data_IF_450298230420
#
_entry.id   IF_450298230420
#
_cell.length_a   1.000
_cell.length_b   1.000
_cell.length_c   1.000
_cell.angle_alpha   90.00
_cell.angle_beta   90.00
_cell.angle_gamma   90.00
#
_symmetry.space_group_name_H-M   'P 1'
#
loop_
_entity.id
_entity.type
_entity.pdbx_description
1 polymer ?
#
# COMPACT_ATOMS: atom_id res chain seq x y z
N UNK A 1 10.96 -24.38 13.98
CA UNK A 1 10.65 -23.09 15.04
C UNK A 1 10.28 -21.54 14.18
N UNK A 2 11.50 -21.45 14.14
CA UNK A 2 11.69 -20.11 13.03
C UNK A 2 10.81 -20.00 12.03
N UNK A 3 10.63 -20.76 11.15
CA UNK A 3 8.96 -20.32 10.34
C UNK A 3 7.71 -20.21 10.78
N UNK A 4 7.47 -20.79 11.96
CA UNK A 4 6.11 -20.99 12.74
C UNK A 4 5.72 -19.21 13.42
N UNK A 5 7.01 -18.58 13.98
CA UNK A 5 7.46 -17.84 14.46
C UNK A 5 6.90 -16.66 13.41
N UNK A 6 7.87 -16.45 12.68
CA UNK A 6 7.64 -15.56 11.54
C UNK A 6 6.51 -15.61 10.86
N UNK A 7 5.57 -17.14 10.68
CA UNK A 7 4.25 -16.51 10.09
C UNK A 7 3.36 -15.80 11.39
N UNK A 8 3.70 -16.22 12.48
CA UNK A 8 2.36 -16.06 13.96
C UNK A 8 2.63 -14.65 13.78
N UNK A 9 3.70 -13.85 13.73
CA UNK A 9 3.79 -12.51 13.93
C UNK A 9 3.15 -12.06 12.57
N UNK A 10 3.90 -12.08 11.17
CA UNK A 10 3.19 -11.61 10.50
C UNK A 10 1.96 -11.36 10.21
N UNK A 11 1.03 -12.83 10.47
CA UNK A 11 -0.38 -12.57 10.41
C UNK A 11 -1.20 -10.78 11.52
N UNK A 12 -0.22 -11.66 12.93
CA UNK A 12 -0.68 -10.31 13.64
C UNK A 12 -0.20 -8.90 13.19
N UNK A 13 1.09 -8.78 12.16
CA UNK A 13 0.86 -7.74 11.78
C UNK A 13 -0.30 -7.29 10.95
N UNK A 14 -0.29 -8.67 9.89
CA UNK A 14 -1.57 -8.04 8.95
C UNK A 14 -2.89 -7.90 9.73
N UNK A 15 -3.39 -8.22 10.94
CA UNK A 15 -4.36 -8.26 11.82
C UNK A 15 -4.56 -6.84 12.01
N UNK A 16 -3.79 -6.16 12.34
CA UNK A 16 -3.53 -4.91 12.88
C UNK A 16 -3.80 -4.15 11.52
N UNK A 17 -3.73 -4.26 10.58
CA UNK A 17 -3.81 -3.62 9.15
C UNK A 17 -5.29 -3.41 9.11
N UNK A 18 -5.68 -4.85 9.14
CA UNK A 18 -7.16 -5.33 9.10
C UNK A 18 -8.09 -4.33 9.77
N UNK A 19 -7.60 -3.96 10.99
CA UNK A 19 -8.15 -3.47 11.96
C UNK A 19 -8.45 -1.89 11.85
N UNK A 20 -7.25 -1.69 11.28
CA UNK A 20 -6.94 -0.16 11.10
C UNK A 20 -7.82 0.31 9.83
N UNK A 21 -8.11 -0.49 8.62
CA UNK A 21 -8.89 -0.16 7.46
C UNK A 21 -10.65 0.21 8.02
N UNK A 22 -11.28 -0.39 8.82
CA UNK A 22 -12.85 0.55 9.56
C UNK A 22 -12.30 1.82 10.30
N UNK A 23 -11.54 1.47 11.04
CA UNK A 23 -11.15 2.74 11.77
C UNK A 23 -10.76 4.37 10.68
N UNK A 24 -10.06 3.58 10.21
CA UNK A 24 -9.66 4.61 8.82
C UNK A 24 -11.54 5.29 8.32
N UNK A 25 -11.72 4.00 7.78
CA UNK A 25 -13.48 4.74 7.15
C UNK A 25 -14.22 5.29 8.31
N UNK A 26 -14.20 5.18 9.51
CA UNK A 26 -14.99 5.71 10.16
C UNK A 26 -14.21 7.35 10.58
N UNK A 27 -13.40 7.45 10.79
CA UNK A 27 -12.53 8.51 10.61
C UNK A 27 -12.99 9.56 10.04
N UNK A 28 -13.10 9.07 8.28
CA UNK A 28 -13.03 9.85 7.50
C UNK A 28 -14.92 10.38 7.40
N UNK A 29 -15.58 9.19 7.64
CA UNK A 29 -16.93 9.91 8.20
C UNK A 29 -17.32 10.55 8.75
N UNK A 30 -16.45 10.82 9.89
CA UNK A 30 -16.55 11.84 10.84
C UNK A 30 -15.79 12.85 10.59
N UNK A 31 -15.40 13.23 9.32
CA UNK A 31 -14.51 14.32 9.24
C UNK A 31 -13.51 14.61 9.95
N UNK A 32 -13.31 13.61 10.37
CA UNK A 32 -11.39 13.45 11.32
C UNK A 32 -10.68 14.52 10.49
N UNK A 33 -9.54 15.51 10.94
CA UNK A 33 -8.07 16.31 10.77
C UNK A 33 -7.65 15.72 9.54
N UNK A 34 -7.19 15.89 8.20
CA UNK A 34 -6.59 15.57 7.36
C UNK A 34 -5.46 14.58 7.70
N UNK A 35 -4.68 14.83 8.43
CA UNK A 35 -3.77 14.42 8.32
C UNK A 35 -4.04 12.81 9.48
N UNK A 36 -5.04 12.52 10.07
CA UNK A 36 -5.57 11.42 10.83
C UNK A 36 -5.84 10.36 9.85
N UNK A 37 -6.86 10.61 8.63
CA UNK A 37 -7.26 9.52 7.82
C UNK A 37 -6.20 8.97 7.14
N UNK A 38 -5.21 10.06 6.84
CA UNK A 38 -3.71 9.49 6.18
C UNK A 38 -2.97 8.63 7.17
N UNK A 39 -2.58 9.07 8.33
CA UNK A 39 -1.85 8.29 9.38
C UNK A 39 -2.38 6.74 9.38
N UNK A 40 -3.66 6.66 9.51
CA UNK A 40 -4.64 5.48 9.35
C UNK A 40 -4.99 4.10 8.47
N UNK A 41 -5.01 4.95 7.19
CA UNK A 41 -5.23 4.88 6.18
C UNK A 41 -3.61 3.90 5.52
N UNK A 42 -2.56 4.69 5.91
CA UNK A 42 -1.38 4.50 4.90
C UNK A 42 -0.48 3.67 5.66
N UNK A 43 -0.24 4.32 7.19
CA UNK A 43 0.39 3.32 8.32
C UNK A 43 -0.32 2.80 8.66
N UNK A 44 -1.30 2.78 9.40
CA UNK A 44 -2.24 1.97 10.03
C UNK A 44 -2.49 0.55 9.46
N UNK A 45 -3.04 0.50 7.88
CA UNK A 45 -3.56 -0.52 7.46
C UNK A 45 -2.57 -0.53 6.14
N UNK A 46 -2.34 0.01 4.80
CA UNK A 46 -1.45 -0.38 4.11
C UNK A 46 0.36 -1.16 4.18
N UNK A 47 0.78 -0.53 5.46
CA UNK A 47 2.02 -0.61 5.31
C UNK A 47 2.30 -1.14 6.30
N UNK A 48 1.29 -1.52 7.45
CA UNK A 48 1.06 -2.61 7.85
C UNK A 48 1.02 -4.09 7.57
N UNK A 49 -0.20 -4.32 6.71
CA UNK A 49 -0.06 -5.54 5.68
C UNK A 49 1.01 -5.87 4.96
N UNK A 50 1.48 -4.70 4.70
CA UNK A 50 2.69 -4.52 3.31
C UNK A 50 4.11 -5.38 4.67
N UNK A 51 4.12 -4.74 5.54
CA UNK A 51 5.17 -5.02 6.54
C UNK A 51 5.06 -6.84 6.79
N UNK A 52 3.55 -6.82 7.67
CA UNK A 52 3.59 -8.39 7.63
C UNK A 52 3.51 -9.03 6.88
N UNK A 53 3.26 -9.48 5.42
CA UNK A 53 4.15 -10.16 4.25
C UNK A 53 4.98 -9.78 3.63
N UNK A 54 6.18 -8.92 3.90
CA UNK A 54 7.31 -8.68 3.29
C UNK A 54 8.46 -9.48 4.16
N UNK A 55 7.97 -9.54 5.45
CA UNK A 55 9.02 -10.60 5.84
C UNK A 55 8.82 -11.79 6.01
N UNK A 56 7.38 -12.34 5.32
CA UNK A 56 7.54 -13.73 4.46
C UNK A 56 8.34 -13.95 3.09
N UNK A 57 7.42 -12.94 2.25
CA UNK A 57 8.23 -12.57 0.44
C UNK A 57 9.10 -12.36 0.43
N UNK A 58 9.58 -11.20 1.25
CA UNK A 58 11.00 -10.69 0.41
C UNK A 58 12.10 -11.91 0.41
N UNK A 59 12.50 -12.30 1.78
CA UNK A 59 13.22 -13.37 1.31
C UNK A 59 12.89 -14.55 1.03
N UNK A 60 11.84 -15.05 0.34
CA UNK A 60 11.67 -16.11 -0.77
C UNK A 60 11.84 -15.92 -1.96
N UNK A 61 11.30 -14.30 -2.21
CA UNK A 61 12.05 -13.85 -3.41
C UNK A 61 13.08 -13.62 -4.00
N UNK A 62 14.25 -13.27 -2.81
CA UNK A 62 15.61 -13.43 -3.16
C UNK A 62 16.13 -14.78 -2.90
N UNK A 63 15.34 -15.66 -2.30
CA UNK A 63 16.36 -17.43 -2.42
C UNK A 63 16.96 -17.16 -0.76
N UNK A 64 16.05 -16.65 0.14
CA UNK A 64 16.95 -16.56 1.38
C UNK A 64 15.91 -17.07 2.22
N UNK A 65 16.28 -17.26 3.38
CA UNK A 65 15.64 -17.42 4.80
C UNK A 65 15.64 -16.11 5.75
N UNK A 66 14.60 -15.30 6.28
CA UNK A 66 14.87 -14.17 7.10
C UNK A 66 15.72 -14.67 8.14
N UNK A 67 16.89 -13.50 8.37
CA UNK A 67 17.90 -13.32 8.95
C UNK A 67 17.53 -13.71 10.34
N UNK A 68 16.48 -12.62 11.11
CA UNK A 68 15.97 -12.17 12.42
C UNK A 68 14.51 -12.90 12.29
N UNK A 69 14.16 -14.06 12.73
CA UNK A 69 12.50 -14.30 12.69
C UNK A 69 11.80 -13.62 13.56
N UNK A 70 12.68 -13.36 15.05
CA UNK A 70 11.91 -12.51 15.92
C UNK A 70 11.39 -11.00 15.72
N UNK A 71 12.40 -10.27 14.50
CA UNK A 71 11.78 -8.97 13.92
C UNK A 71 10.90 -8.44 14.13
N UNK A 72 9.53 -9.47 13.47
CA UNK A 72 8.59 -8.92 13.53
C UNK A 72 7.81 -8.80 14.85
N UNK A 73 8.15 -9.62 15.88
CA UNK A 73 7.43 -9.07 16.83
C UNK A 73 7.81 -8.09 17.91
N UNK A 74 9.21 -7.89 17.39
CA UNK A 74 9.75 -6.17 18.08
C UNK A 74 9.35 -4.65 17.02
N UNK A 75 9.22 -5.54 15.55
CA UNK A 75 8.85 -4.17 15.03
C UNK A 75 7.53 -3.61 15.01
N UNK A 76 6.29 -5.16 15.53
CA UNK A 76 5.46 -4.86 14.98
C UNK A 76 4.30 -4.01 16.14
N UNK A 77 4.65 -3.75 17.54
CA UNK A 77 4.04 -2.68 19.02
C UNK A 77 4.90 -1.37 18.50
N UNK A 78 6.24 -1.40 17.64
CA UNK A 78 6.69 -0.01 17.81
C UNK A 78 5.58 0.58 16.43
N UNK A 79 5.18 -0.17 15.35
CA UNK A 79 4.66 0.44 14.15
C UNK A 79 3.43 0.74 14.80
N UNK A 80 2.57 -0.27 15.65
CA UNK A 80 1.15 -0.26 15.99
C UNK A 80 1.07 1.48 16.55
N UNK A 81 2.05 1.26 17.65
CA UNK A 81 1.71 2.59 18.53
C UNK A 81 2.12 3.71 17.41
N UNK A 82 3.39 3.84 17.13
CA UNK A 82 3.62 5.08 15.94
C UNK A 82 2.51 5.28 15.06
N UNK A 83 2.14 4.42 14.30
CA UNK A 83 0.33 4.89 13.48
C UNK A 83 -0.15 5.31 14.42
N UNK A 84 -0.58 4.68 15.42
CA UNK A 84 -1.97 5.32 16.49
C UNK A 84 -1.68 6.46 17.01
N UNK A 85 -0.45 6.56 17.43
CA UNK A 85 0.20 8.38 18.10
C UNK A 85 0.20 9.20 17.11
N UNK A 86 0.57 9.23 15.55
CA UNK A 86 1.13 9.98 14.36
C UNK A 86 -0.79 10.21 14.20
N UNK A 87 -1.77 9.43 14.05
CA UNK A 87 -2.84 9.38 13.54
C UNK A 87 -3.81 10.20 14.89
N UNK A 88 -3.48 10.16 16.17
CA UNK A 88 -3.92 11.06 17.41
C UNK A 88 -4.02 12.05 17.63
N UNK A 89 -2.43 12.55 17.08
CA UNK A 89 -1.68 13.80 16.71
C UNK A 89 -2.52 14.49 16.06
N UNK A 90 -3.18 14.23 14.58
CA UNK A 90 -4.02 15.04 14.20
C UNK A 90 -5.55 15.59 14.69
N UNK A 91 -5.62 15.29 15.80
CA UNK A 91 -6.53 15.82 16.05
C UNK A 91 -6.18 17.40 17.44
N UNK A 92 -7.02 18.65 17.08
CA UNK A 92 -7.15 19.58 17.54
C UNK A 92 -7.20 19.03 19.31
N UNK A 93 -6.00 19.74 20.53
CA UNK A 93 -5.53 19.58 21.76
C UNK A 93 -4.86 18.76 22.06
N UNK A 94 -4.24 17.85 20.93
CA UNK A 94 -3.17 16.37 21.45
C UNK A 94 -1.66 17.32 21.80
N UNK A 95 -1.53 16.81 22.86
CA UNK A 95 -0.10 17.19 22.83
C UNK A 95 0.59 16.82 21.79
N UNK A 96 1.85 17.75 21.68
CA UNK A 96 3.22 17.44 20.68
C UNK A 96 3.85 16.50 20.89
N UNK A 97 3.96 16.15 22.23
CA UNK A 97 4.60 14.85 22.94
C UNK A 97 4.51 13.76 21.93
N UNK A 98 2.70 13.47 21.90
CA UNK A 98 2.42 12.52 21.12
C UNK A 98 2.54 12.55 20.16
N UNK A 99 2.42 13.36 18.88
CA UNK A 99 2.96 13.07 16.92
C UNK A 99 4.57 12.81 17.50
N UNK A 100 5.45 13.24 18.16
CA UNK A 100 6.91 13.27 18.30
C UNK A 100 6.93 11.72 18.69
N UNK A 101 6.61 11.30 19.87
CA UNK A 101 6.61 9.91 20.04
C UNK A 101 5.96 8.81 19.46
N UNK A 102 4.97 9.17 18.65
CA UNK A 102 3.97 8.45 17.41
C UNK A 102 5.18 8.30 16.67
N UNK A 103 5.80 9.33 15.64
CA UNK A 103 6.40 9.17 14.77
C UNK A 103 8.33 8.87 15.26
N UNK A 104 8.46 8.92 16.52
CA UNK A 104 9.60 8.02 16.40
C UNK A 104 9.68 6.34 16.59
N UNK A 105 8.03 6.11 17.23
CA UNK A 105 8.20 4.38 17.35
C UNK A 105 7.56 4.08 16.42
N UNK A 106 7.06 4.85 15.28
CA UNK A 106 7.04 4.37 13.82
C UNK A 106 8.36 4.30 13.31
N UNK A 107 9.21 5.03 12.93
CA UNK A 107 10.54 4.92 12.28
C UNK A 107 11.28 3.95 13.36
N UNK A 108 11.20 3.25 14.20
CA UNK A 108 12.08 2.57 15.22
C UNK A 108 11.92 0.84 14.45
N UNK A 109 10.26 1.28 14.55
CA UNK A 109 9.41 -0.24 14.27
C UNK A 109 9.68 -0.43 12.59
N UNK A 110 10.02 0.39 11.66
CA UNK A 110 9.97 0.75 10.18
C UNK A 110 11.71 0.44 10.60
N UNK A 111 12.61 0.60 11.14
CA UNK A 111 14.07 0.55 11.17
C UNK A 111 14.61 -0.68 11.14
N UNK A 112 13.98 -1.64 12.19
CA UNK A 112 14.01 -3.12 12.57
C UNK A 112 13.57 -3.64 11.53
N UNK A 113 12.61 -3.45 10.96
CA UNK A 113 11.97 -4.35 10.09
C UNK A 113 12.89 -3.64 8.40
N UNK A 114 13.19 -2.87 8.18
CA UNK A 114 14.08 -2.80 7.10
C UNK A 114 15.40 -3.39 6.92
N UNK A 115 15.81 -3.00 8.22
CA UNK A 115 17.01 -3.62 8.56
C UNK A 115 17.49 -5.02 8.49
N UNK A 116 16.00 -5.68 9.11
CA UNK A 116 16.25 -6.98 9.02
C UNK A 116 15.81 -7.96 7.40
N UNK A 117 14.88 -6.78 6.69
CA UNK A 117 15.43 -7.66 5.38
C UNK A 117 16.34 -6.90 4.61
N UNK A 118 16.81 -5.58 4.82
CA UNK A 118 18.34 -5.31 3.53
C UNK A 118 19.32 -6.71 4.55
N UNK A 119 19.59 -6.82 5.88
CA UNK A 119 20.38 -7.49 6.22
C UNK A 119 20.14 -9.15 5.51
N UNK A 120 19.04 -9.55 5.91
CA UNK A 120 18.36 -10.59 4.84
C UNK A 120 19.14 -11.12 3.57
N UNK A 121 18.79 -9.84 2.57
CA UNK A 121 18.96 -9.84 0.75
C UNK A 121 20.46 -8.96 0.77
N UNK A 122 21.19 -8.60 1.71
CA UNK A 122 22.49 -8.11 1.92
C UNK A 122 23.65 -8.49 0.51
N UNK A 123 23.93 -9.82 0.38
CA UNK A 123 24.51 -10.26 -0.70
C UNK A 123 23.87 -10.79 -1.45
N UNK A 124 22.53 -10.24 -2.09
CA UNK A 124 21.89 -10.35 -3.55
C UNK A 124 21.00 -8.97 -3.54
N UNK A 125 21.46 -8.29 -3.56
CA UNK A 125 20.24 -6.53 -3.89
C UNK A 125 20.24 -6.59 -5.25
N UNK A 126 20.62 -7.44 -6.10
CA UNK A 126 20.25 -7.23 -7.66
C UNK A 126 19.08 -8.67 -7.55
N UNK A 127 18.69 -9.06 -6.89
CA UNK A 127 17.80 -10.25 -6.85
C UNK A 127 18.51 -11.28 -8.43
N UNK A 128 19.55 -11.70 -8.63
CA UNK A 128 20.06 -12.46 -9.44
C UNK A 128 19.81 -14.00 -8.83
N UNK A 129 19.95 -14.22 -7.75
CA UNK A 129 19.13 -15.48 -6.92
C UNK A 129 18.20 -15.64 -6.59
N UNK A 130 16.94 -15.99 -7.79
CA UNK A 130 16.13 -15.59 -7.46
C UNK A 130 14.93 -16.84 -7.06
N UNK A 131 14.09 -17.11 -5.94
CA UNK A 131 13.42 -17.89 -5.59
C UNK A 131 12.34 -18.44 -6.42
N UNK A 132 12.95 -18.43 -8.05
CA UNK A 132 11.79 -18.76 -8.84
C UNK A 132 11.90 -20.34 -9.44
N UNK A 133 10.86 -21.05 -8.70
CA UNK A 133 11.30 -22.68 -9.18
C UNK A 133 11.42 -22.77 -11.22
N UNK A 134 11.73 -24.00 -11.09
CA UNK A 134 12.19 -24.66 -12.64
C UNK A 134 10.64 -24.55 -13.41
N UNK A 135 9.64 -24.99 -12.75
CA UNK A 135 8.83 -24.98 -13.39
C UNK A 135 8.37 -23.31 -13.60
N UNK A 136 8.57 -22.73 -14.03
CA UNK A 136 8.22 -20.91 -13.47
C UNK A 136 9.57 -20.30 -14.76
N UNK A 137 10.52 -20.84 -14.81
CA UNK A 137 11.74 -20.84 -15.81
C UNK A 137 11.63 -19.53 -16.53
N UNK A 138 10.60 -19.57 -17.20
CA UNK A 138 10.13 -18.08 -17.94
C UNK A 138 9.90 -17.00 -17.39
N UNK A 139 9.80 -16.85 -16.07
CA UNK A 139 9.51 -15.97 -15.25
C UNK A 139 10.27 -15.09 -14.58
N UNK A 140 11.71 -15.75 -14.81
CA UNK A 140 12.86 -15.65 -13.81
C UNK A 140 13.60 -14.46 -14.43
N UNK A 141 13.40 -14.13 -15.46
CA UNK A 141 14.08 -12.78 -16.13
C UNK A 141 13.32 -11.63 -15.50
N UNK A 142 11.62 -11.43 -15.44
CA UNK A 142 10.85 -10.49 -15.08
C UNK A 142 11.33 -10.22 -13.39
N UNK A 143 10.97 -11.59 -12.56
CA UNK A 143 11.41 -11.74 -11.44
C UNK A 143 12.59 -11.37 -10.79
N UNK A 144 13.82 -11.35 -11.09
CA UNK A 144 15.32 -10.71 -10.86
C UNK A 144 14.88 -9.13 -11.55
N UNK A 145 14.45 -8.84 -12.54
CA UNK A 145 14.59 -7.13 -12.62
C UNK A 145 13.17 -6.55 -11.27
N UNK A 146 12.63 -7.16 -11.03
CA UNK A 146 11.32 -6.57 -10.11
C UNK A 146 12.21 -6.76 -9.00
N UNK A 147 12.88 -8.07 -8.49
CA UNK A 147 13.30 -8.00 -7.16
C UNK A 147 14.20 -6.75 -7.00
N UNK A 148 15.09 -6.15 -8.12
CA UNK A 148 15.93 -4.95 -7.91
C UNK A 148 15.24 -4.32 -7.40
N UNK A 149 13.95 -4.17 -7.57
CA UNK A 149 13.74 -2.48 -7.28
C UNK A 149 13.01 -2.46 -5.89
N UNK A 150 13.21 -4.14 -5.31
CA UNK A 150 12.19 -4.30 -3.61
C UNK A 150 13.22 -3.21 -2.55
N UNK A 151 14.66 -3.48 -2.82
CA UNK A 151 15.39 -2.52 -1.89
C UNK A 151 14.89 -1.46 -2.07
N UNK A 152 14.69 -0.66 -3.44
CA UNK A 152 14.37 0.60 -3.37
C UNK A 152 13.14 0.99 -2.61
N UNK A 153 12.28 0.54 -2.78
CA UNK A 153 11.33 0.62 -1.95
C UNK A 153 11.15 0.67 -0.35
N UNK A 154 11.85 -0.33 0.03
CA UNK A 154 12.33 -0.16 1.27
C UNK A 154 12.80 1.06 1.70
N UNK A 155 13.79 1.28 0.96
CA UNK A 155 14.70 2.04 1.18
C UNK A 155 14.01 3.79 0.97
N UNK A 156 12.80 3.96 0.42
CA UNK A 156 11.33 4.51 0.50
C UNK A 156 10.91 5.32 1.48
N UNK A 157 9.99 3.59 1.75
CA UNK A 157 9.89 3.42 2.99
C UNK A 157 10.61 4.08 4.66
N UNK A 158 11.61 3.63 4.68
CA UNK A 158 12.91 4.34 5.54
C UNK A 158 13.03 5.58 5.62
N UNK A 159 13.15 5.92 4.38
CA UNK A 159 13.50 7.80 4.69
C UNK A 159 12.23 8.80 4.30
N UNK A 160 11.29 7.92 4.16
CA UNK A 160 9.89 8.50 4.01
C UNK A 160 9.60 8.38 5.53
N UNK A 161 9.63 7.84 6.37
CA UNK A 161 10.10 7.38 8.09
C UNK A 161 10.66 8.28 8.88
N UNK A 162 11.95 8.48 7.98
CA UNK A 162 12.86 9.58 8.96
C UNK A 162 12.27 10.85 8.55
N UNK A 163 11.36 11.15 7.06
CA UNK A 163 11.26 12.71 7.06
C UNK A 163 9.77 12.73 8.05
N UNK A 164 9.00 11.63 8.20
CA UNK A 164 7.62 12.22 9.40
C UNK A 164 8.29 12.26 10.57
N UNK A 165 9.42 11.65 11.28
CA UNK A 165 9.86 11.97 12.29
C UNK A 165 10.88 13.13 12.21
N UNK A 166 11.96 13.82 11.42
CA UNK A 166 12.34 14.89 11.04
C UNK A 166 11.45 16.26 11.69
N UNK A 167 9.93 15.67 10.91
CA UNK A 167 9.11 17.15 10.57
C UNK A 167 8.30 16.85 12.06
N UNK A 168 8.32 16.52 13.01
CA UNK A 168 7.80 16.08 14.45
C UNK A 168 8.79 16.31 15.51
N UNK A 169 10.77 16.74 15.04
CA UNK A 169 11.47 16.90 15.62
C UNK A 169 12.75 18.09 15.40
N UNK A 170 13.36 18.77 16.09
CA UNK A 170 14.57 19.41 15.66
C UNK A 170 15.81 19.09 14.60
N UNK A 171 15.60 17.59 14.51
CA UNK A 171 16.32 16.90 13.26
C UNK A 171 15.95 17.57 12.09
N UNK A 172 17.41 17.43 11.12
CA UNK A 172 17.80 18.07 10.11
C UNK A 172 16.46 17.26 8.87
N UNK A 173 15.63 18.30 8.07
CA UNK A 173 14.30 17.50 7.61
C UNK A 173 15.41 17.05 6.42
N UNK A 174 14.31 15.86 5.38
CA UNK A 174 15.01 15.73 4.29
C UNK A 174 14.64 16.48 3.42
N UNK A 175 12.86 16.86 3.41
CA UNK A 175 12.88 17.99 2.50
C UNK A 175 12.01 19.03 3.28
N UNK A 176 11.61 20.14 2.94
CA UNK A 176 11.28 21.53 3.67
C UNK A 176 10.21 21.02 4.82
N UNK A 177 9.85 19.83 5.13
CA UNK A 177 9.02 19.68 6.29
C UNK A 177 7.17 19.76 5.86
N UNK A 178 7.11 19.80 4.23
CA UNK A 178 5.53 19.90 3.88
C UNK A 178 5.54 18.44 3.77
N UNK A 179 4.27 18.15 4.39
CA UNK A 179 3.76 16.82 5.21
C UNK A 179 3.47 15.74 3.63
N UNK A 180 2.63 16.36 2.34
CA UNK A 180 2.45 15.69 1.28
C UNK A 180 3.55 15.03 0.96
N UNK A 181 5.01 15.95 0.87
CA UNK A 181 6.49 15.55 0.03
C UNK A 181 6.58 13.89 0.92
N UNK A 182 6.41 13.95 2.28
CA UNK A 182 6.79 12.74 2.84
C UNK A 182 5.81 11.46 2.64
N UNK A 183 4.68 11.85 2.72
CA UNK A 183 3.38 10.94 2.38
C UNK A 183 3.41 10.65 0.68
N UNK A 184 4.35 10.97 -0.40
CA UNK A 184 4.51 10.97 -1.51
C UNK A 184 5.81 9.69 -1.09
N UNK A 185 7.03 9.82 -0.62
CA UNK A 185 7.81 8.76 -0.13
C UNK A 185 7.22 8.21 0.37
N UNK A 186 6.55 7.74 1.34
CA UNK A 186 5.78 6.50 2.14
C UNK A 186 5.08 5.51 1.05
N UNK A 187 4.31 6.88 0.40
CA UNK A 187 3.00 6.02 -0.63
C UNK A 187 3.05 5.53 -1.63
N UNK A 188 3.69 6.40 -2.34
CA UNK A 188 3.81 6.23 -3.78
C UNK A 188 5.46 5.18 -4.30
N UNK A 189 6.59 6.00 -3.24
CA UNK A 189 8.11 5.50 -3.28
C UNK A 189 8.13 4.23 -2.29
N UNK A 190 7.02 3.77 -1.32
CA UNK A 190 6.93 2.82 -0.58
C UNK A 190 6.22 1.75 -1.39
N UNK A 191 4.69 1.95 -0.57
CA UNK A 191 4.11 0.67 -0.84
C UNK A 191 3.37 0.93 -2.60
N UNK A 192 3.33 1.82 -2.68
CA UNK A 192 3.10 1.86 -4.70
C UNK A 192 4.03 1.15 -5.41
N UNK A 193 5.50 1.17 -5.02
CA UNK A 193 6.78 0.43 -5.74
C UNK A 193 6.77 -1.02 -5.27
N UNK A 194 6.33 -0.62 -3.71
CA UNK A 194 5.76 -2.75 -3.42
C UNK A 194 4.74 -3.12 -4.08
N UNK A 195 3.50 -2.37 -4.91
CA UNK A 195 2.97 -3.21 -5.18
C UNK A 195 3.18 -3.43 -6.85
N UNK A 196 4.28 -2.61 -7.63
CA UNK A 196 4.76 -2.67 -8.90
C UNK A 196 5.32 -3.79 -8.99
N UNK A 197 6.31 -3.61 -7.86
CA UNK A 197 7.48 -5.00 -8.37
C UNK A 197 7.04 -6.06 -7.29
N UNK A 198 6.31 -6.21 -6.51
CA UNK A 198 5.71 -7.40 -5.79
C UNK A 198 4.76 -7.54 -6.85
N UNK A 199 3.94 -7.03 -7.16
CA UNK A 199 2.67 -7.35 -8.05
C UNK A 199 3.21 -7.92 -9.31
N UNK A 200 3.82 -7.50 -10.24
CA UNK A 200 5.01 -7.92 -11.59
C UNK A 200 4.84 -9.52 -11.01
N UNK A 201 5.67 -9.85 -9.89
CA UNK A 201 6.08 -11.03 -9.77
C UNK A 201 4.63 -11.77 -9.48
N UNK A 202 3.96 -11.63 -8.49
CA UNK A 202 2.82 -12.44 -8.03
C UNK A 202 1.68 -12.18 -9.25
N UNK A 203 0.93 -10.97 -9.59
CA UNK A 203 -0.29 -11.23 -10.08
C UNK A 203 -0.28 -12.18 -11.52
N UNK A 204 0.44 -11.99 -12.06
CA UNK A 204 0.56 -12.93 -13.56
C UNK A 204 0.48 -14.73 -12.79
N UNK A 205 1.52 -14.72 -11.83
CA UNK A 205 0.93 -16.50 -11.34
C UNK A 205 -0.34 -16.78 -10.73
N UNK A 206 -1.32 -15.97 -10.08
CA UNK A 206 -2.15 -15.59 -9.51
C UNK A 206 -3.24 -15.43 -10.95
N UNK A 207 -2.79 -14.73 -11.88
CA UNK A 207 -3.64 -14.95 -13.20
C UNK A 207 -3.72 -15.87 -14.01
N UNK A 208 -2.30 -17.41 -13.91
CA UNK A 208 -1.91 -18.19 -14.56
C UNK A 208 -1.71 -17.44 -16.20
N UNK A 209 -0.92 -16.78 -16.25
CA UNK A 209 -1.04 -16.34 -17.66
C UNK A 209 0.69 -15.62 -17.55
N UNK A 210 1.33 -15.65 -19.06
CA UNK A 210 2.33 -15.02 -19.28
C UNK A 210 2.52 -13.82 -19.08
N UNK A 211 3.74 -13.26 -18.47
CA UNK A 211 4.01 -11.58 -18.44
C UNK A 211 4.36 -10.87 -19.77
N UNK A 212 3.46 -9.66 -19.97
CA UNK A 212 3.93 -9.04 -20.76
C UNK A 212 5.14 -8.35 -19.93
N UNK A 213 6.09 -8.35 -20.36
CA UNK A 213 7.09 -7.64 -19.82
C UNK A 213 7.57 -5.87 -20.57
N UNK A 214 7.42 -5.74 -21.33
CA UNK A 214 7.92 -4.33 -21.85
C UNK A 214 7.36 -2.97 -21.17
N UNK A 215 6.29 -3.45 -21.09
CA UNK A 215 5.70 -2.03 -19.98
C UNK A 215 6.05 -2.18 -18.53
N UNK A 216 6.09 -3.39 -17.76
CA UNK A 216 6.74 -3.01 -16.71
C UNK A 216 8.17 -2.56 -16.55
N UNK A 217 9.18 -3.16 -17.49
CA UNK A 217 10.61 -2.50 -17.76
C UNK A 217 10.22 -1.06 -17.92
N UNK A 218 9.34 -0.07 -18.06
CA UNK A 218 9.08 1.09 -18.34
C UNK A 218 8.43 0.86 -16.66
N UNK A 219 7.89 0.78 -16.12
CA UNK A 219 6.94 0.84 -14.88
C UNK A 219 7.55 0.91 -13.84
N UNK A 220 8.75 -0.26 -13.82
CA UNK A 220 9.63 0.04 -12.13
C UNK A 220 10.87 1.02 -12.33
N UNK A 221 11.39 1.69 -13.32
CA UNK A 221 12.14 2.31 -13.24
C UNK A 221 11.35 3.86 -13.12
N UNK A 222 10.70 4.19 -13.93
CA UNK A 222 9.38 5.05 -13.59
C UNK A 222 8.86 5.33 -12.29
N UNK A 223 7.91 3.93 -11.52
CA UNK A 223 7.88 4.16 -9.60
C UNK A 223 8.68 4.31 -9.15
N UNK A 224 10.45 3.93 -9.54
CA UNK A 224 11.21 4.40 -8.60
C UNK A 224 12.23 5.50 -8.58
N UNK A 225 11.64 6.61 -9.69
CA UNK A 225 11.95 7.66 -9.77
C UNK A 225 11.13 8.84 -9.48
N UNK A 226 10.02 8.88 -10.23
CA UNK A 226 8.96 9.32 -10.09
C UNK A 226 8.50 10.16 -8.46
N UNK A 227 8.41 9.25 -7.54
CA UNK A 227 7.86 9.68 -6.13
C UNK A 227 9.21 10.40 -5.40
N UNK A 228 10.15 10.11 -5.83
CA UNK A 228 11.48 11.08 -5.50
C UNK A 228 11.26 12.36 -6.11
N UNK A 229 11.31 12.53 -7.44
CA UNK A 229 11.18 13.85 -8.15
C UNK A 229 10.11 14.79 -7.72
N UNK A 230 8.35 14.27 -7.24
CA UNK A 230 7.52 14.50 -7.16
C UNK A 230 7.94 15.14 -5.41
N UNK A 231 8.37 14.36 -4.42
CA UNK A 231 8.70 14.73 -3.16
C UNK A 231 9.44 15.97 -2.93
N UNK A 232 10.44 16.19 -3.90
CA UNK A 232 11.63 17.60 -3.83
C UNK A 232 11.14 18.48 -4.77
N UNK A 233 10.04 18.16 -5.35
CA UNK A 233 9.53 19.38 -6.48
C UNK A 233 8.24 20.27 -6.31
N UNK A 234 6.93 19.31 -5.15
CA UNK A 234 5.96 19.51 -4.86
C UNK A 234 6.23 21.07 -4.40
N UNK A 235 4.82 21.77 -4.67
CA UNK A 235 3.93 21.70 -5.45
C UNK A 235 3.47 22.00 -6.76
N UNK A 236 4.30 22.61 -7.51
CA UNK A 236 4.49 23.43 -8.87
C UNK A 236 5.94 23.40 -9.49
N UNK A 237 5.40 23.32 -10.72
CA UNK A 237 6.78 23.68 -11.51
C UNK A 237 7.71 22.88 -12.52
N UNK A 238 7.88 23.30 -13.52
CA UNK A 238 8.61 22.09 -14.72
C UNK A 238 8.96 21.34 -14.32
N UNK A 239 9.79 20.62 -12.79
CA UNK A 239 10.50 19.53 -12.20
C UNK A 239 9.33 19.03 -11.55
N UNK A 240 8.13 19.34 -11.35
CA UNK A 240 6.91 18.74 -10.96
C UNK A 240 6.22 18.11 -12.12
N UNK A 241 5.93 18.69 -12.67
CA UNK A 241 5.49 18.01 -14.19
C UNK A 241 5.92 17.02 -14.80
N UNK A 242 7.82 16.70 -15.14
CA UNK A 242 8.18 15.74 -14.97
C UNK A 242 8.03 14.76 -14.59
N UNK A 243 8.19 14.76 -12.64
CA UNK A 243 8.07 13.86 -12.20
C UNK A 243 6.62 13.55 -11.65
N UNK A 244 5.69 14.33 -12.25
CA UNK A 244 3.97 14.01 -12.19
C UNK A 244 3.85 12.62 -13.95
N UNK A 245 4.52 13.00 -14.67
CA UNK A 245 4.57 12.74 -15.92
C UNK A 245 5.62 10.85 -15.73
N UNK A 246 6.39 10.84 -15.15
CA UNK A 246 7.00 10.18 -15.03
C UNK A 246 6.13 9.02 -13.61
N UNK A 247 6.13 9.48 -12.85
CA UNK A 247 5.03 8.70 -12.39
C UNK A 247 3.78 8.09 -12.34
N UNK A 248 2.72 9.13 -13.37
CA UNK A 248 1.57 8.54 -14.57
C UNK A 248 2.04 7.39 -15.14
N UNK A 249 3.77 7.44 -16.03
CA UNK A 249 4.12 6.37 -16.59
C UNK A 249 4.35 5.46 -15.80
N UNK A 250 4.55 5.46 -14.98
CA UNK A 250 4.55 4.46 -13.98
C UNK A 250 3.26 3.10 -13.42
N UNK A 251 2.06 3.88 -12.96
CA UNK A 251 1.15 3.92 -12.88
C UNK A 251 0.69 3.21 -14.19
N UNK A 252 -0.12 3.90 -15.58
CA UNK A 252 -1.04 3.21 -16.45
C UNK A 252 0.02 2.28 -17.28
N UNK A 253 1.23 2.18 -17.28
CA UNK A 253 2.05 1.10 -17.17
C UNK A 253 1.82 -0.59 -17.22
N UNK A 254 1.80 0.18 -15.89
CA UNK A 254 1.17 -1.67 -14.82
C UNK A 254 -0.25 -1.74 -14.91
N UNK A 255 -1.34 -0.97 -14.88
CA UNK A 255 -1.96 -0.63 -14.93
C UNK A 255 -2.74 -1.38 -16.63
N UNK A 256 -2.14 -1.20 -17.48
CA UNK A 256 -2.25 -1.74 -18.56
C UNK A 256 -1.27 -3.02 -19.02
N UNK A 257 -0.58 -3.25 -18.64
CA UNK A 257 -0.04 -4.91 -17.98
C UNK A 257 -1.20 -5.60 -17.13
N UNK A 258 -1.72 -5.28 -15.93
CA UNK A 258 -2.66 -5.77 -15.11
C UNK A 258 -3.50 -6.06 -16.06
N UNK A 259 -4.73 -4.94 -16.86
CA UNK A 259 -5.90 -5.42 -17.41
C UNK A 259 -5.32 -5.98 -18.71
N UNK A 260 -4.54 -6.73 -19.33
CA UNK A 260 -3.87 -7.42 -20.34
C UNK A 260 -4.08 -8.68 -19.55
N UNK A 261 -3.23 -8.82 -18.65
CA UNK A 261 -2.99 -9.98 -17.65
C UNK A 261 -4.72 -10.83 -17.23
N UNK A 262 -5.52 -9.73 -17.18
CA UNK A 262 -6.33 -9.80 -16.49
C UNK A 262 -8.24 -10.54 -17.40
N UNK A 263 -7.86 -9.70 -18.37
CA UNK A 263 -8.44 -10.12 -19.79
C UNK A 263 -7.93 -11.68 -20.00
N UNK A 264 -6.49 -11.51 -20.39
CA UNK A 264 -5.98 -12.92 -20.77
C UNK A 264 -6.51 -14.09 -20.02
N UNK A 265 -6.73 -14.19 -18.71
CA UNK A 265 -6.95 -15.16 -17.52
C UNK A 265 -8.28 -15.80 -17.85
N UNK A 266 -8.26 -17.35 -17.51
CA UNK A 266 -9.23 -17.98 -17.50
C UNK A 266 -9.46 -18.17 -15.71
N UNK A 267 -9.02 -17.74 -15.01
CA UNK A 267 -8.85 -18.04 -13.98
C UNK A 267 -8.99 -16.71 -13.11
N UNK A 268 -10.68 -16.37 -13.09
CA UNK A 268 -11.67 -15.15 -12.80
C UNK A 268 -11.67 -15.74 -10.81
N UNK A 269 -10.52 -15.74 -10.41
CA UNK A 269 -11.03 -15.74 -8.89
C UNK A 269 -11.17 -13.92 -7.88
N UNK A 270 -12.20 -14.21 -7.72
CA UNK A 270 -12.99 -13.17 -7.09
C UNK A 270 -11.67 -12.05 -5.87
N UNK A 271 -10.87 -12.77 -5.74
CA UNK A 271 -9.79 -11.76 -5.00
C UNK A 271 -8.78 -11.14 -6.12
N UNK A 272 -8.66 -11.22 -7.22
CA UNK A 272 -8.25 -10.33 -8.15
C UNK A 272 -8.89 -9.49 -8.90
N UNK A 273 -10.16 -9.10 -8.32
CA UNK A 273 -11.07 -7.75 -8.68
C UNK A 273 -10.55 -6.49 -7.82
N UNK A 274 -9.92 -6.97 -6.83
CA UNK A 274 -9.12 -6.24 -5.76
C UNK A 274 -7.98 -5.11 -6.44
N UNK A 275 -7.26 -5.72 -7.26
CA UNK A 275 -6.24 -5.26 -7.76
C UNK A 275 -6.57 -5.04 -9.10
N UNK A 276 -7.19 -5.20 -9.48
CA UNK A 276 -8.00 -4.89 -10.72
C UNK A 276 -8.87 -3.28 -10.85
N UNK A 277 -9.75 -2.94 -9.61
CA UNK A 277 -10.15 -1.80 -9.14
C UNK A 277 -9.02 -1.23 -8.79
N UNK A 278 -8.19 -1.93 -8.00
CA UNK A 278 -6.95 -0.86 -7.66
C UNK A 278 -6.34 -0.52 -8.83
N UNK A 279 -6.18 -0.81 -9.83
CA UNK A 279 -5.66 0.48 -10.98
C UNK A 279 -6.30 0.58 -11.80
N UNK A 280 -7.07 0.50 -11.76
CA UNK A 280 -8.32 1.66 -12.31
C UNK A 280 -8.54 3.15 -11.69
N UNK A 281 -8.36 2.81 -9.87
CA UNK A 281 -8.19 3.68 -9.10
C UNK A 281 -7.49 4.56 -9.33
N UNK A 282 -6.13 4.08 -9.70
CA UNK A 282 -4.68 4.45 -9.58
C UNK A 282 -4.36 4.94 -11.30
N UNK A 283 -4.88 4.76 -12.42
CA UNK A 283 -5.05 5.65 -13.34
C UNK A 283 -6.06 6.51 -13.03
N UNK A 284 -7.07 6.72 -12.53
CA UNK A 284 -7.60 8.22 -12.43
C UNK A 284 -7.01 8.97 -11.24
N UNK A 285 -6.65 8.42 -10.21
CA UNK A 285 -5.73 8.83 -9.60
C UNK A 285 -4.35 10.15 -10.03
N UNK A 286 -4.13 9.32 -11.01
CA UNK A 286 -2.67 9.93 -11.99
C UNK A 286 -3.47 10.99 -13.08
N UNK A 287 -4.51 11.05 -13.48
CA UNK A 287 -5.03 11.74 -14.18
C UNK A 287 -5.55 12.92 -13.43
N UNK A 288 -5.79 13.03 -12.61
CA UNK A 288 -6.15 13.97 -11.05
C UNK A 288 -4.65 14.71 -10.92
N UNK A 289 -3.80 13.83 -10.77
CA UNK A 289 -2.22 13.89 -10.26
C UNK A 289 -1.84 14.56 -11.49
N UNK A 290 -2.18 14.62 -12.86
CA UNK A 290 -1.20 15.04 -14.02
C UNK A 290 -2.51 16.72 -14.14
N UNK A 291 -2.97 16.82 -13.73
CA UNK A 291 -4.31 17.85 -13.82
C UNK A 291 -3.61 19.21 -12.56
N UNK A 292 -3.38 18.74 -11.80
CA UNK A 292 -2.44 19.45 -10.78
C UNK A 292 -1.03 20.26 -11.23
N UNK A 293 -0.23 18.51 -11.81
CA UNK A 293 0.81 19.46 -13.01
C UNK A 293 0.38 20.71 -13.57
N UNK A 294 -0.70 20.97 -14.10
CA UNK A 294 -0.37 21.69 -15.37
C UNK A 294 -1.59 22.88 -15.06
N UNK A 295 -3.10 22.44 -13.98
CA UNK A 295 -3.96 23.34 -13.99
C UNK A 295 -4.09 24.07 -12.65
N UNK A 296 -3.00 23.85 -11.55
CA UNK A 296 -2.71 24.04 -10.42
C UNK A 296 -3.70 23.31 -9.13
N UNK A 297 -3.40 23.37 -7.98
CA UNK A 297 -4.23 22.67 -7.10
C UNK A 297 -5.64 22.85 -6.53
N UNK A 298 -6.37 22.14 -6.82
CA UNK A 298 -8.11 22.36 -6.41
C UNK A 298 -7.71 21.42 -4.91
N UNK A 299 -8.17 22.40 -3.60
CA UNK A 299 -8.55 21.46 -2.67
C UNK A 299 -9.35 20.06 -2.80
N UNK A 300 -10.61 20.21 -3.45
CA UNK A 300 -11.70 19.23 -3.52
C UNK A 300 -10.92 18.07 -4.16
N UNK A 301 -10.22 18.35 -5.56
CA UNK A 301 -9.74 16.90 -6.15
C UNK A 301 -7.99 16.43 -5.40
N UNK A 302 -7.71 17.11 -4.16
CA UNK A 302 -7.02 16.69 -3.54
C UNK A 302 -7.45 15.76 -2.59
N UNK A 303 -8.92 16.02 -2.25
CA UNK A 303 -9.56 14.63 -1.50
C UNK A 303 -9.50 13.73 -2.65
N UNK A 304 -10.43 13.44 -3.67
CA UNK A 304 -10.70 12.93 -4.94
C UNK A 304 -9.37 12.12 -5.21
N UNK A 305 -7.83 12.70 -5.33
CA UNK A 305 -6.51 11.93 -5.10
C UNK A 305 -6.13 10.85 -4.26
N UNK A 306 -5.79 11.38 -3.24
CA UNK A 306 -6.13 11.28 -1.75
C UNK A 306 -7.12 9.60 -1.83
N UNK A 307 -8.15 9.90 -1.67
CA UNK A 307 -9.35 8.67 -2.06
C UNK A 307 -8.90 7.98 -2.46
N UNK A 308 -9.07 8.20 -4.00
CA UNK A 308 -8.33 7.26 -5.24
C UNK A 308 -7.18 6.42 -5.03
N UNK A 309 -5.82 6.66 -4.76
CA UNK A 309 -4.33 6.19 -4.30
C UNK A 309 -4.35 5.72 -3.18
N UNK A 310 -5.12 6.06 -1.71
CA UNK A 310 -5.13 4.94 -0.46
C UNK A 310 -6.28 3.86 -0.43
N UNK A 311 -7.75 4.52 -0.53
CA UNK A 311 -8.42 3.21 -0.70
C UNK A 311 -8.53 2.59 -2.03
N UNK A 312 -8.67 3.33 -3.14
CA UNK A 312 -8.56 2.52 -4.45
C UNK A 312 -7.46 1.98 -4.61
N UNK A 313 -6.19 2.31 -5.64
CA UNK A 313 -4.84 2.16 -5.54
C UNK A 313 -4.18 0.81 -4.62
N UNK A 314 -4.08 1.68 -3.69
CA UNK A 314 -3.31 1.23 -2.74
C UNK A 314 -4.38 0.06 -1.91
N UNK A 315 -5.32 0.47 -1.51
CA UNK A 315 -6.40 -0.37 -0.62
C UNK A 315 -7.24 -1.86 -1.16
N UNK A 316 -7.54 -1.66 -2.31
CA UNK A 316 -8.68 -2.54 -2.84
C UNK A 316 -7.23 -3.62 -3.29
N UNK A 317 -6.26 -3.24 -3.73
CA UNK A 317 -5.08 -4.34 -4.20
C UNK A 317 -4.70 -4.70 -2.87
N UNK A 318 -4.50 -4.10 -1.60
CA UNK A 318 -4.28 -5.05 -0.35
C UNK A 318 -5.19 -5.77 0.03
N UNK A 319 -6.28 -5.22 -0.05
CA UNK A 319 -7.78 -6.27 0.16
C UNK A 319 -7.70 -7.51 -0.54
N UNK A 320 -7.66 -7.76 -1.98
CA UNK A 320 -7.78 -8.42 -2.97
C UNK A 320 -6.45 -9.58 -2.82
N UNK A 321 -5.09 -8.82 -2.77
CA UNK A 321 -4.12 -10.08 -2.22
C UNK A 321 -4.49 -10.52 -1.01
N UNK A 322 -4.76 -10.14 -0.22
CA UNK A 322 -4.99 -10.44 1.27
C UNK A 322 -6.22 -11.50 1.14
N UNK A 323 -7.58 -11.81 0.21
CA UNK A 323 -7.95 -12.56 0.06
C UNK A 323 -7.25 -13.60 -1.11
N UNK A 324 -5.98 -13.62 -1.70
CA UNK A 324 -5.69 -14.55 -2.24
C UNK A 324 -4.73 -15.26 -1.05
N UNK A 325 -4.13 -14.73 -0.29
CA UNK A 325 -3.22 -14.98 0.65
C UNK A 325 -4.11 -15.89 2.16
N UNK A 326 -5.25 -15.31 2.06
CA UNK A 326 -6.16 -15.62 3.08
C UNK A 326 -7.61 -15.94 2.28
N UNK A 327 -7.42 -17.36 1.94
CA UNK A 327 -8.84 -17.48 1.17
C UNK A 327 -10.36 -17.25 1.93
N UNK A 328 -11.30 -16.55 1.87
CA UNK A 328 -12.45 -16.43 2.39
C UNK A 328 -13.17 -17.80 2.51
N UNK A 329 -13.14 -18.76 1.90
CA UNK A 329 -14.03 -19.94 1.72
C UNK A 329 -13.56 -20.79 2.73
N UNK A 330 -12.19 -20.63 3.25
CA UNK A 330 -12.11 -21.65 4.34
C UNK A 330 -12.10 -21.21 5.71
N UNK A 331 -13.82 -20.05 5.90
CA UNK A 331 -14.03 -19.42 6.70
C UNK A 331 -14.77 -20.18 7.68
N UNK A 332 -15.60 -19.63 8.98
CA UNK A 332 -16.91 -20.32 9.21
C UNK A 332 -17.89 -19.32 9.35
N UNK A 333 -17.23 -18.05 9.55
CA UNK A 333 -18.30 -17.05 10.11
C UNK A 333 -19.39 -16.67 8.71
N UNK A 334 -20.52 -16.51 8.71
CA UNK A 334 -21.16 -15.72 7.41
C UNK A 334 -21.02 -14.92 6.39
N UNK A 335 -20.81 -14.92 5.45
CA UNK A 335 -20.25 -14.26 4.27
C UNK A 335 -18.62 -14.71 4.10
N UNK A 336 -18.35 -15.56 4.86
CA UNK A 336 -16.55 -16.02 4.14
C UNK A 336 -17.20 -17.03 3.10
N UNK A 337 -17.23 -16.72 1.97
CA UNK A 337 -16.96 -17.22 0.88
C UNK A 337 -16.91 -16.05 -0.22
N UNK A 338 -16.31 -16.87 -1.27
CA UNK A 338 -16.03 -15.73 -2.66
C UNK A 338 -17.76 -15.04 -3.17
N UNK A 339 -18.66 -15.06 -2.98
CA UNK A 339 -19.86 -14.07 -2.77
C UNK A 339 -19.41 -13.10 -1.97
N UNK A 340 -18.97 -13.50 -0.65
CA UNK A 340 -18.58 -12.29 0.22
C UNK A 340 -17.74 -11.70 -0.07
N UNK A 341 -16.48 -12.45 -0.30
CA UNK A 341 -15.67 -11.76 -0.86
C UNK A 341 -15.90 -10.32 -2.05
N UNK A 342 -16.75 -10.97 -3.22
CA UNK A 342 -17.00 -10.22 -3.94
C UNK A 342 -17.79 -8.73 -3.46
N UNK A 343 -18.95 -9.24 -2.63
CA UNK A 343 -19.25 -8.25 -2.17
C UNK A 343 -18.97 -6.92 -1.08
N UNK A 344 -17.86 -7.72 -0.48
CA UNK A 344 -16.94 -6.46 0.02
C UNK A 344 -16.02 -6.01 -0.96
N UNK A 345 -15.85 -6.43 -1.79
CA UNK A 345 -14.95 -5.55 -3.22
C UNK A 345 -15.51 -4.39 -3.75
N UNK A 346 -17.26 -5.27 -3.84
CA UNK A 346 -18.29 -4.22 -4.55
C UNK A 346 -18.34 -2.52 -3.56
N UNK A 347 -18.49 -3.08 -1.86
CA UNK A 347 -18.83 -2.14 -1.04
C UNK A 347 -18.00 -1.15 -0.98
N UNK A 348 -16.65 -1.78 -1.12
CA UNK A 348 -15.34 -1.01 -1.20
C UNK A 348 -14.89 0.42 -2.40
N UNK A 349 -15.37 -0.80 -3.43
CA UNK A 349 -14.71 0.15 -4.96
C UNK A 349 -15.73 0.91 -5.19
N UNK A 350 -17.33 0.50 -4.89
CA UNK A 350 -18.35 1.00 -5.31
C UNK A 350 -18.90 2.48 -4.53
N UNK A 351 -18.27 1.82 -3.11
CA UNK A 351 -18.23 3.16 -2.21
C UNK A 351 -17.50 4.09 -2.77
N UNK A 352 -16.12 3.77 -2.86
CA UNK A 352 -15.43 4.87 -3.28
C UNK A 352 -15.71 5.59 -4.72
N UNK A 353 -16.52 4.64 -5.54
CA UNK A 353 -16.64 5.41 -6.54
C UNK A 353 -17.82 6.32 -6.41
N UNK A 354 -19.02 6.18 -5.50
CA UNK A 354 -20.14 6.59 -5.34
C UNK A 354 -19.30 8.28 -4.40
N UNK A 355 -18.24 8.21 -3.80
CA UNK A 355 -17.76 9.20 -2.95
C UNK A 355 -17.24 10.29 -3.48
N UNK A 356 -16.66 9.70 -4.74
CA UNK A 356 -15.57 10.52 -5.90
C UNK A 356 -16.56 11.22 -6.63
N UNK A 357 -17.74 10.68 -7.39
CA UNK A 357 -18.69 11.27 -7.69
C UNK A 357 -19.29 11.90 -6.93
N UNK A 358 -19.54 12.01 -5.67
CA UNK A 358 -20.34 13.26 -5.01
C UNK A 358 -19.36 14.52 -4.83
N UNK A 359 -18.11 13.96 -4.41
CA UNK A 359 -16.55 15.18 -4.69
C UNK A 359 -16.83 16.00 -5.78
N UNK A 360 -16.95 15.80 -6.61
CA UNK A 360 -17.05 16.04 -7.74
C UNK A 360 -18.16 16.90 -8.56
N UNK A 361 -19.10 16.25 -8.00
CA UNK A 361 -20.30 17.32 -8.44
C UNK A 361 -21.12 18.00 -6.81
N UNK A 362 -20.20 18.00 -6.07
CA UNK A 362 -20.66 18.66 -4.89
C UNK A 362 -21.50 18.07 -3.87
N UNK A 363 -22.03 16.87 -4.00
CA UNK A 363 -23.20 16.42 -3.59
C UNK A 363 -23.03 15.96 -2.45
N UNK A 364 -23.11 16.44 -1.00
CA UNK A 364 -22.59 15.95 0.13
C UNK A 364 -23.22 15.09 0.72
N UNK A 365 -24.77 14.47 0.09
CA UNK A 365 -25.14 13.28 0.79
C UNK A 365 -24.58 12.29 -0.12
N UNK A 366 -24.82 12.02 -1.40
CA UNK A 366 -23.83 10.91 -2.20
C UNK A 366 -22.59 10.83 -1.64
N UNK A 367 -21.59 11.70 -1.26
CA UNK A 367 -20.72 11.28 -0.33
C UNK A 367 -20.89 10.56 0.95
N UNK A 368 -21.64 11.09 1.74
CA UNK A 368 -21.91 10.19 2.85
C UNK A 368 -22.16 8.77 2.50
N UNK A 369 -23.15 9.08 1.71
CA UNK A 369 -23.37 7.51 1.30
C UNK A 369 -22.49 6.48 0.60
N UNK A 370 -21.39 7.15 -0.28
CA UNK A 370 -20.37 6.40 -0.69
C UNK A 370 -19.06 6.24 0.49
N UNK A 371 -18.93 6.96 1.81
CA UNK A 371 -18.32 6.72 2.87
C UNK A 371 -19.05 5.42 3.74
N UNK A 372 -20.31 5.48 4.08
CA UNK A 372 -21.06 4.60 4.36
C UNK A 372 -20.85 3.12 3.73
N UNK A 373 -20.89 2.62 2.58
CA UNK A 373 -20.95 1.84 1.66
C UNK A 373 -19.18 1.01 1.83
N UNK A 374 -18.29 2.45 1.97
CA UNK A 374 -16.75 1.72 2.43
C UNK A 374 -16.79 1.23 3.66
N UNK A 375 -17.20 2.23 4.68
CA UNK A 375 -16.83 1.69 5.83
C UNK A 375 -17.79 0.08 6.29
N UNK A 376 -18.54 -0.04 5.58
CA UNK A 376 -19.50 -1.50 5.72
C UNK A 376 -18.83 -2.84 5.03
N UNK A 377 -18.47 -2.53 4.08
CA UNK A 377 -16.98 -3.39 2.83
C UNK A 377 -15.70 -3.49 3.65
N UNK A 378 -15.31 -2.62 4.33
CA UNK A 378 -14.00 -2.69 5.46
C UNK A 378 -14.29 -3.40 6.43
N UNK A 379 -15.99 -3.01 7.65
CA UNK A 379 -16.33 -4.13 8.96
C UNK A 379 -16.20 -5.11 8.41
N UNK A 380 -16.44 -5.18 7.11
CA UNK A 380 -16.98 -7.14 6.99
C UNK A 380 -15.80 -7.57 6.23
N UNK A 381 -14.81 -7.12 5.78
CA UNK A 381 -13.29 -7.11 5.82
C UNK A 381 -12.79 -7.84 7.01
N UNK A 382 -12.67 -6.75 8.09
CA UNK A 382 -12.49 -7.09 9.13
C UNK A 382 -12.39 -8.00 9.88
N UNK A 383 -14.40 -8.13 9.84
CA UNK A 383 -14.93 -9.26 10.67
C UNK A 383 -14.07 -11.05 10.07
N UNK A 384 -14.67 -10.87 8.63
CA UNK A 384 -14.00 -12.11 7.62
C UNK A 384 -13.02 -12.68 7.97
N UNK A 385 -11.83 -11.79 8.06
CA UNK A 385 -10.34 -11.96 8.15
C UNK A 385 -9.99 -12.30 9.78
N UNK A 386 -10.42 -11.44 10.51
CA UNK A 386 -10.36 -11.89 11.75
C UNK A 386 -10.95 -13.05 12.19
N UNK A 387 -11.77 -13.46 11.87
CA UNK A 387 -12.05 -14.77 12.13
C UNK A 387 -11.27 -16.27 11.42
N UNK A 388 -11.03 -15.57 10.57
CA UNK A 388 -10.02 -16.69 9.96
C UNK A 388 -8.33 -17.25 10.59
N UNK A 389 -8.11 -15.73 11.50
CA UNK A 389 -6.91 -15.53 11.84
C UNK A 389 -6.95 -16.89 13.44
N UNK A 390 -8.11 -16.35 14.02
CA UNK A 390 -8.36 -16.74 15.26
C UNK A 390 -8.42 -18.79 15.29
N UNK A 391 -8.79 -19.27 14.06
CA UNK A 391 -8.63 -20.45 13.90
C UNK A 391 -7.02 -21.15 13.45
N UNK A 392 -6.42 -20.14 13.44
CA UNK A 392 -4.61 -20.94 12.85
C UNK A 392 -3.68 -20.36 14.12
#
# INVERSE_FOLDING_TARGET
MAQATTSRWARRTVAVGVVALPVWQTAVLLGAPRATPVALGLLGFVLHVALGKAFALVPSYFARDLAFPRAPALSLPLTAVGAAGVAVAGFPGSPPVVGTLGAACWTLGVTVAVGTLAWTVRDNLSGRETGTSESNADRRPLDRYADAFVPVALLYLFVGSYALFAGATPLPPVVDGYPPRASHLLAAGGAGLLVLAVGSRLLPRFLVVRPWRPPLFVALPAGAVGPVLLAVTLPAGPWFQVGAAVEATAILAFAASYLAWYVRSDRRRVALRGPLFGVLAGAVAVGVGAWFAVGGVDPALVVVHRRLNLLGFLGLTVVGLTFQFYPPAVGSVPGSSDRGAAAILGLLAGGLGVEVVGLAAGLGTVVVAGRLLALAGAAWYAVVLLSLFRRR
#
